data_IF_850689253898
#
_entry.id   IF_850689253898
#
_cell.length_a   1.000
_cell.length_b   1.000
_cell.length_c   1.000
_cell.angle_alpha   90.00
_cell.angle_beta   90.00
_cell.angle_gamma   90.00
#
_symmetry.space_group_name_H-M   'P 1'
#
loop_
_entity.id
_entity.type
_entity.pdbx_description
1 polymer ?
#
# COMPACT_ATOMS: atom_id res chain seq x y z
N UNK A 1 -4.55 -33.37 14.32
CA UNK A 1 -3.55 -32.58 13.36
C UNK A 1 -4.17 -31.16 14.28
N UNK A 2 -2.86 -30.53 14.07
CA UNK A 2 -3.11 -29.34 15.07
C UNK A 2 -4.00 -28.42 13.67
N UNK A 3 -4.73 -27.86 14.89
CA UNK A 3 -5.75 -26.61 14.13
C UNK A 3 -5.15 -25.80 14.03
N UNK A 4 -4.94 -25.27 12.46
CA UNK A 4 -4.48 -23.91 12.17
C UNK A 4 -5.40 -22.92 12.90
N UNK A 5 -4.64 -22.29 13.47
CA UNK A 5 -5.09 -21.26 14.09
C UNK A 5 -5.63 -20.08 13.38
N UNK A 6 -7.57 -19.57 13.40
CA UNK A 6 -7.64 -19.04 12.55
C UNK A 6 -7.30 -17.34 12.43
N UNK A 7 -6.83 -16.19 12.18
CA UNK A 7 -6.65 -14.82 12.56
C UNK A 7 -8.33 -14.87 13.09
N UNK A 8 -8.37 -13.86 13.83
CA UNK A 8 -9.62 -12.89 13.97
C UNK A 8 -9.69 -11.47 13.48
N UNK A 9 -10.63 -11.13 13.32
CA UNK A 9 -11.06 -9.03 12.98
C UNK A 9 -9.57 -8.57 13.09
N UNK A 10 -8.97 -8.52 14.68
CA UNK A 10 -7.66 -7.39 14.79
C UNK A 10 -6.58 -8.06 13.74
N UNK A 11 -6.06 -9.32 14.54
CA UNK A 11 -4.68 -10.04 14.04
C UNK A 11 -4.95 -10.21 12.46
N UNK A 12 -6.13 -10.26 11.90
CA UNK A 12 -5.99 -11.05 10.56
C UNK A 12 -6.36 -9.78 9.52
N UNK A 13 -6.71 -8.21 10.09
CA UNK A 13 -7.32 -7.62 9.43
C UNK A 13 -6.84 -6.75 9.79
N UNK A 14 -7.17 -5.70 10.53
CA UNK A 14 -7.15 -4.62 10.64
C UNK A 14 -5.65 -4.34 10.74
N UNK A 15 -4.85 -5.35 11.72
CA UNK A 15 -3.14 -5.00 11.80
C UNK A 15 -2.73 -4.64 10.87
N UNK A 16 -2.55 -5.54 9.46
CA UNK A 16 -2.00 -5.45 8.62
C UNK A 16 -2.49 -4.75 7.59
N UNK A 17 -4.04 -4.60 7.73
CA UNK A 17 -4.47 -3.14 6.46
C UNK A 17 -3.74 -1.54 7.26
N UNK A 18 -3.79 -1.13 8.35
CA UNK A 18 -3.06 -0.15 9.13
C UNK A 18 -1.82 -0.05 8.48
N UNK A 19 -1.06 -1.39 8.65
CA UNK A 19 0.51 -0.94 8.16
C UNK A 19 0.66 -0.93 6.64
N UNK A 20 -0.34 -1.39 6.45
CA UNK A 20 0.05 -0.98 4.85
C UNK A 20 -0.69 0.35 3.84
N UNK A 21 -1.32 1.43 5.09
CA UNK A 21 -1.48 2.62 5.04
C UNK A 21 -1.01 3.73 5.33
N UNK A 22 -0.11 3.04 6.83
CA UNK A 22 0.83 4.27 7.31
C UNK A 22 2.00 4.15 6.98
N UNK A 23 2.75 4.90 5.80
CA UNK A 23 3.61 5.01 5.10
C UNK A 23 4.52 5.70 4.52
N UNK A 24 5.37 5.82 3.58
CA UNK A 24 6.52 7.07 3.35
C UNK A 24 5.78 8.40 3.34
N UNK A 25 4.92 8.27 2.89
CA UNK A 25 4.02 10.03 2.33
C UNK A 25 3.77 10.52 3.64
N UNK A 26 3.31 9.72 4.62
CA UNK A 26 3.02 10.05 5.59
C UNK A 26 3.86 10.98 6.56
N UNK A 27 5.34 10.40 6.68
CA UNK A 27 6.33 10.53 7.60
C UNK A 27 7.55 11.58 6.56
N UNK A 28 7.27 11.45 4.88
CA UNK A 28 8.37 12.25 4.71
C UNK A 28 7.81 13.57 3.42
N UNK A 29 6.70 13.43 3.49
CA UNK A 29 5.75 13.86 2.41
C UNK A 29 4.92 15.42 3.39
N UNK A 30 4.24 14.43 4.21
CA UNK A 30 2.95 15.71 4.50
C UNK A 30 3.58 16.74 5.03
N UNK A 31 5.03 16.77 5.62
CA UNK A 31 5.47 18.36 6.59
C UNK A 31 5.54 19.14 5.34
N UNK A 32 6.11 18.82 4.46
CA UNK A 32 6.32 19.21 2.61
C UNK A 32 5.14 19.96 2.19
N UNK A 33 4.13 18.98 2.15
CA UNK A 33 2.54 19.48 1.69
C UNK A 33 1.79 20.71 2.85
N UNK A 34 2.07 20.39 3.84
CA UNK A 34 1.26 21.67 4.49
C UNK A 34 2.58 22.90 4.57
N UNK A 35 3.75 22.72 4.46
CA UNK A 35 4.24 23.60 4.18
C UNK A 35 4.05 24.58 2.71
N UNK A 36 3.95 24.29 1.89
CA UNK A 36 3.72 24.36 0.69
C UNK A 36 2.13 25.07 0.44
N UNK A 37 1.04 24.33 0.95
CA UNK A 37 -0.60 24.46 0.69
C UNK A 37 -1.15 25.28 1.72
N UNK A 38 -0.55 24.81 2.86
CA UNK A 38 -1.14 25.76 4.17
C UNK A 38 -2.05 24.51 4.67
N UNK A 39 -2.60 24.76 5.71
CA UNK A 39 -3.17 23.91 6.68
C UNK A 39 -4.34 23.30 6.51
N UNK A 40 -5.57 24.13 6.19
CA UNK A 40 -6.48 24.40 5.40
C UNK A 40 -6.84 23.79 4.08
N UNK A 41 -5.83 23.89 3.25
CA UNK A 41 -6.06 22.60 1.73
C UNK A 41 -5.53 21.59 2.17
N UNK A 42 -4.88 21.61 2.85
CA UNK A 42 -4.07 19.94 3.11
C UNK A 42 -5.36 18.98 4.06
N UNK A 43 -5.85 20.02 4.58
CA UNK A 43 -6.86 19.26 5.42
C UNK A 43 -8.11 18.97 4.18
N UNK A 44 -8.24 19.84 3.04
CA UNK A 44 -9.11 19.65 2.21
C UNK A 44 -8.89 18.67 1.04
N UNK A 45 -7.53 18.55 1.00
CA UNK A 45 -6.43 17.24 0.41
C UNK A 45 -6.83 15.74 0.96
N UNK A 46 -7.06 16.18 2.66
CA UNK A 46 -6.85 14.56 3.07
C UNK A 46 -8.25 14.14 2.85
N UNK A 47 -9.34 15.30 3.17
CA UNK A 47 -10.97 14.94 2.85
C UNK A 47 -11.71 14.30 2.00
N UNK A 48 -11.32 14.97 0.76
CA UNK A 48 -11.32 14.41 -0.40
C UNK A 48 -10.51 12.71 -1.11
N UNK A 49 -9.69 12.73 -0.30
CA UNK A 49 -8.89 11.47 -0.42
C UNK A 49 -9.52 10.02 0.74
N UNK A 50 -9.91 10.33 1.59
CA UNK A 50 -11.08 9.70 2.26
C UNK A 50 -12.18 9.58 2.01
N UNK A 51 -12.90 10.78 1.31
CA UNK A 51 -14.48 10.47 0.81
C UNK A 51 -14.07 9.24 -0.67
N UNK A 52 -13.09 8.95 -1.55
CA UNK A 52 -12.52 8.19 -2.62
C UNK A 52 -12.52 6.83 -1.75
N UNK A 53 -11.52 6.82 -0.24
CA UNK A 53 -11.06 5.25 0.46
C UNK A 53 -12.15 4.95 0.99
N UNK A 54 -13.22 5.51 1.59
CA UNK A 54 -14.70 4.82 2.16
C UNK A 54 -15.38 4.49 1.34
N UNK A 55 -15.55 5.09 0.21
CA UNK A 55 -16.65 4.88 -0.50
C UNK A 55 -15.95 3.19 -1.35
N UNK A 56 -14.38 3.28 -1.62
CA UNK A 56 -13.93 2.28 -2.28
C UNK A 56 -14.26 1.11 -1.16
N UNK A 57 -14.00 1.42 0.15
CA UNK A 57 -13.94 0.46 0.95
C UNK A 57 -15.35 -0.19 1.13
N UNK A 58 -16.36 0.72 0.87
CA UNK A 58 -17.75 0.11 1.10
C UNK A 58 -18.01 -0.63 0.15
N UNK A 59 -17.60 -0.36 -1.38
CA UNK A 59 -17.78 -1.04 -2.14
C UNK A 59 -16.79 -2.58 -2.17
N UNK A 60 -15.52 -2.67 -1.62
CA UNK A 60 -14.93 -3.82 -1.26
C UNK A 60 -15.68 -4.87 -0.36
N UNK A 61 -16.30 -3.92 0.77
CA UNK A 61 -17.11 -4.73 1.74
C UNK A 61 -18.61 -5.40 1.01
N UNK A 62 -18.96 -4.98 0.12
CA UNK A 62 -20.22 -5.96 -0.26
C UNK A 62 -19.78 -7.30 -1.42
N UNK A 63 -18.68 -6.93 -2.11
CA UNK A 63 -18.55 -7.95 -2.99
C UNK A 63 -17.72 -8.77 -2.04
N UNK A 64 -17.20 -8.55 -0.96
CA UNK A 64 -16.07 -9.49 0.16
C UNK A 64 -17.66 -10.26 0.51
N UNK A 65 -19.22 -9.87 0.73
CA UNK A 65 -20.28 -10.54 1.68
C UNK A 65 -21.13 -11.13 0.38
N UNK A 66 -20.71 -11.01 -1.02
CA UNK A 66 -21.91 -11.38 -1.88
C UNK A 66 -21.86 -13.37 -2.32
N UNK A 67 -20.53 -13.54 -1.95
CA UNK A 67 -19.89 -14.85 -2.24
C UNK A 67 -19.28 -15.85 -0.89
N UNK A 68 -19.26 -16.76 -1.01
CA UNK A 68 -18.16 -17.30 0.18
C UNK A 68 -17.03 -17.35 -0.04
N UNK A 69 -16.39 -16.35 0.57
CA UNK A 69 -14.95 -16.77 0.82
C UNK A 69 -14.21 -17.88 0.96
N UNK A 70 -13.43 -18.12 -0.45
CA UNK A 70 -12.63 -19.49 -0.08
C UNK A 70 -10.83 -18.55 0.07
N UNK A 71 -9.71 -19.55 0.45
CA UNK A 71 -8.94 -18.99 0.10
C UNK A 71 -8.52 -18.70 -0.93
N UNK A 72 -7.35 -17.78 -1.17
CA UNK A 72 -7.20 -17.23 -2.28
C UNK A 72 -7.17 -15.76 -2.60
N UNK A 73 -7.25 -14.67 -1.50
CA UNK A 73 -6.99 -13.41 -1.43
C UNK A 73 -7.72 -12.36 -2.18
N UNK A 74 -7.55 -11.20 -2.47
CA UNK A 74 -8.09 -10.31 -3.13
C UNK A 74 -9.10 -10.14 -4.41
N UNK A 75 -7.69 -10.75 -5.28
CA UNK A 75 -7.96 -11.19 -6.61
C UNK A 75 -9.26 -12.12 -6.67
N UNK A 76 -8.54 -13.39 -6.08
CA UNK A 76 -9.91 -14.66 -6.04
C UNK A 76 -11.30 -14.08 -5.65
N UNK A 77 -11.32 -12.82 -4.90
CA UNK A 77 -12.53 -12.81 -4.01
C UNK A 77 -13.33 -11.76 -5.31
N UNK A 78 -12.41 -10.82 -6.02
CA UNK A 78 -13.17 -9.92 -7.00
C UNK A 78 -13.14 -10.55 -8.66
N UNK A 79 -12.70 -11.32 -9.15
CA UNK A 79 -12.78 -12.14 -9.61
C UNK A 79 -14.11 -13.19 -9.70
N UNK A 80 -14.40 -13.48 -8.77
CA UNK A 80 -15.41 -14.73 -8.54
C UNK A 80 -16.64 -14.33 -8.26
N UNK A 81 -16.47 -13.23 -7.71
CA UNK A 81 -18.09 -11.90 -7.38
C UNK A 81 -18.37 -11.27 -8.75
N UNK A 82 -17.50 -10.40 -9.61
CA UNK A 82 -17.64 -9.56 -10.64
C UNK A 82 -17.44 -11.05 -11.67
N UNK A 83 -16.61 -11.78 -12.09
CA UNK A 83 -16.25 -12.11 -13.12
C UNK A 83 -14.82 -11.96 -13.93
N UNK A 84 -14.65 -12.78 -14.57
CA UNK A 84 -13.47 -12.91 -15.73
C UNK A 84 -12.91 -11.48 -16.17
N UNK A 85 -14.09 -10.37 -17.10
CA UNK A 85 -13.36 -9.85 -17.70
C UNK A 85 -12.93 -8.66 -17.01
N UNK A 86 -13.74 -8.11 -15.38
CA UNK A 86 -13.88 -7.33 -14.69
C UNK A 86 -12.52 -7.69 -13.97
N UNK A 87 -12.52 -8.80 -13.18
CA UNK A 87 -11.13 -9.17 -12.42
C UNK A 87 -10.51 -9.26 -13.24
N UNK A 88 -9.86 -9.31 -14.67
CA UNK A 88 -8.67 -9.91 -15.27
C UNK A 88 -8.36 -7.87 -15.51
N UNK A 89 -9.60 -7.00 -15.39
CA UNK A 89 -9.04 -5.44 -15.91
C UNK A 89 -8.36 -4.83 -13.96
N UNK A 90 -9.11 -5.10 -13.64
CA UNK A 90 -8.49 -4.93 -12.07
C UNK A 90 -7.59 -5.48 -11.75
N UNK A 91 -6.96 -6.65 -11.47
CA UNK A 91 -5.63 -7.69 -11.11
C UNK A 91 -4.90 -6.76 -11.71
N UNK A 92 -4.77 -6.45 -13.50
CA UNK A 92 -3.11 -5.70 -14.26
C UNK A 92 -3.32 -4.16 -13.44
N UNK A 93 -4.53 -3.51 -12.95
CA UNK A 93 -4.48 -2.13 -12.18
C UNK A 93 -3.82 -2.46 -11.18
N UNK A 94 -4.32 -3.44 -9.86
CA UNK A 94 -3.58 -3.63 -9.17
C UNK A 94 -2.03 -3.79 -9.16
N UNK A 95 -2.03 -4.28 -9.91
CA UNK A 95 -0.89 -5.13 -10.27
C UNK A 95 0.51 -4.05 -10.59
N UNK A 96 0.28 -2.83 -11.60
CA UNK A 96 0.70 -2.06 -11.99
C UNK A 96 0.70 -0.78 -10.74
N UNK A 97 -0.14 -0.67 -9.99
CA UNK A 97 -0.52 0.46 -9.15
C UNK A 97 0.88 -0.50 -7.46
N UNK A 98 0.99 -1.19 -7.23
CA UNK A 98 1.51 -2.18 -6.17
C UNK A 98 3.16 -2.21 -6.47
N UNK A 99 3.30 -2.35 -8.16
CA UNK A 99 4.63 -2.48 -8.73
C UNK A 99 4.74 -0.77 -8.15
N UNK A 100 4.32 0.25 -8.97
CA UNK A 100 4.92 1.87 -8.49
C UNK A 100 4.81 2.11 -6.52
N UNK A 101 3.63 1.35 -6.12
CA UNK A 101 4.18 1.37 -4.66
C UNK A 101 5.36 1.22 -3.76
N UNK A 102 5.54 -0.15 -4.61
CA UNK A 102 7.26 -0.45 -4.35
C UNK A 102 8.32 0.23 -4.25
N UNK A 103 8.27 0.58 -5.33
CA UNK A 103 9.03 1.82 -5.60
C UNK A 103 9.05 3.08 -5.66
N UNK A 104 7.75 3.57 -4.86
CA UNK A 104 7.88 4.73 -4.14
C UNK A 104 8.32 4.45 -2.68
N UNK A 105 8.09 3.41 -1.76
CA UNK A 105 8.70 2.82 -0.88
C UNK A 105 10.11 2.74 -0.96
N UNK A 106 10.50 1.94 -1.58
CA UNK A 106 12.39 2.06 -1.89
C UNK A 106 12.85 3.60 -2.25
N UNK A 107 12.23 4.46 -2.44
CA UNK A 107 12.93 5.86 -3.06
C UNK A 107 12.76 6.19 -1.73
N UNK A 108 11.57 6.30 -0.70
CA UNK A 108 11.47 6.93 0.61
C UNK A 108 12.43 5.92 2.02
N UNK A 109 12.32 5.00 1.61
CA UNK A 109 13.56 4.00 2.30
C UNK A 109 14.94 4.91 2.05
N UNK A 110 15.23 4.55 0.81
CA UNK A 110 16.71 5.01 0.35
C UNK A 110 17.37 6.49 1.13
N UNK A 111 15.94 7.15 0.91
CA UNK A 111 16.01 8.84 1.24
C UNK A 111 16.02 8.90 2.89
N UNK A 112 15.67 8.07 3.53
CA UNK A 112 16.02 7.90 5.04
C UNK A 112 17.15 7.33 5.40
N UNK A 113 17.61 6.39 4.51
CA UNK A 113 18.41 5.36 5.18
C UNK A 113 19.54 6.70 5.07
N UNK A 114 19.82 6.83 4.04
CA UNK A 114 20.72 7.65 3.45
C UNK A 114 21.06 8.92 4.41
N UNK A 115 20.25 9.65 4.92
CA UNK A 115 20.16 10.80 5.64
C UNK A 115 20.71 10.31 6.78
N UNK A 116 20.36 9.11 7.47
CA UNK A 116 20.90 8.67 8.72
C UNK A 116 22.40 7.87 9.21
N UNK A 117 23.06 7.99 7.96
CA UNK A 117 24.34 7.46 7.63
C UNK A 117 25.08 8.49 6.72
N UNK A 118 24.39 9.53 6.91
CA UNK A 118 25.21 10.70 6.53
C UNK A 118 26.13 11.06 5.21
N UNK A 119 25.29 9.98 4.23
CA UNK A 119 26.01 9.62 3.10
C UNK A 119 24.75 11.14 2.01
N UNK A 120 25.38 11.59 1.28
CA UNK A 120 25.14 12.85 0.14
C UNK A 120 23.47 11.72 -0.19
N UNK A 121 22.46 12.64 -0.13
CA UNK A 121 21.18 12.71 -1.05
C UNK A 121 21.12 13.22 -2.67
N UNK A 122 22.46 12.11 -3.51
CA UNK A 122 22.38 12.27 -4.85
C UNK A 122 21.66 11.26 -5.12
N UNK A 123 20.76 11.55 -6.40
CA UNK A 123 20.20 10.72 -7.16
C UNK A 123 20.88 9.37 -7.93
N UNK A 124 22.25 9.56 -7.68
CA UNK A 124 23.04 7.64 -7.64
C UNK A 124 23.14 7.14 -6.42
N UNK A 125 23.54 7.97 -5.48
CA UNK A 125 23.63 7.18 -4.36
C UNK A 125 21.57 6.40 -4.24
N UNK A 126 20.60 7.13 -4.32
CA UNK A 126 19.48 6.62 -4.09
C UNK A 126 19.19 5.22 -5.20
N UNK A 127 20.05 5.70 -6.06
CA UNK A 127 19.49 4.67 -7.15
C UNK A 127 20.46 3.25 -6.85
N UNK A 128 21.10 3.49 -6.22
CA UNK A 128 22.44 2.22 -5.67
C UNK A 128 21.67 1.79 -4.09
N UNK A 129 21.27 2.53 -3.37
CA UNK A 129 20.42 1.86 -2.31
C UNK A 129 19.60 1.04 -2.64
N UNK A 130 18.22 1.79 -3.53
CA UNK A 130 17.07 1.17 -4.20
C UNK A 130 17.33 -0.10 -4.27
N UNK A 131 18.43 0.16 -5.24
CA UNK A 131 18.50 -1.21 -6.01
C UNK A 131 18.71 -2.47 -5.29
N UNK A 132 20.37 -2.09 -4.29
CA UNK A 132 20.14 -3.08 -3.33
C UNK A 132 19.57 -3.39 -2.44
N UNK A 133 18.50 -2.73 -2.00
CA UNK A 133 17.34 -2.73 -1.11
C UNK A 133 16.74 -3.73 -1.76
N UNK A 134 15.82 -3.69 -3.05
CA UNK A 134 14.87 -4.07 -3.56
C UNK A 134 15.97 -5.53 -4.17
N UNK A 135 17.14 -5.98 -4.02
CA UNK A 135 17.48 -7.57 -4.23
C UNK A 135 17.43 -8.27 -2.81
N UNK A 136 17.66 -7.33 -1.83
CA UNK A 136 17.46 -7.82 -0.58
C UNK A 136 16.09 -8.69 -0.12
N UNK A 137 15.95 -7.54 -0.54
CA UNK A 137 13.88 -7.93 -0.13
C UNK A 137 13.21 -9.14 -1.17
N UNK A 138 13.72 -8.90 -2.28
CA UNK A 138 13.42 -10.09 -3.55
C UNK A 138 14.13 -11.58 -3.25
N UNK A 139 15.52 -11.40 -2.26
CA UNK A 139 16.21 -12.50 -1.66
C UNK A 139 15.52 -13.41 -0.42
N UNK A 140 15.03 -12.37 0.47
CA UNK A 140 14.02 -12.83 1.54
C UNK A 140 13.13 -13.11 1.12
N UNK A 141 12.19 -12.56 0.32
CA UNK A 141 10.81 -12.89 0.15
C UNK A 141 10.37 -14.26 -0.48
#
# INVERSE_FOLDING_TARGET
>A
MAQAKKFGLFSGVFTPSILTILGVIMYLRLPWIVGQAGLFSTIGIIVVAHIISVTTGLSVSSIATDKKVRAGGSYYIISRSLGLPIGGTLGLALFVGLSFSVSLYLIGFSESFLSYWDIEVTRNSIRIAGTTALLLVTIIT
#
